data_IF_960826585382
#
_entry.id   IF_960826585382
#
_cell.length_a   1.000
_cell.length_b   1.000
_cell.length_c   1.000
_cell.angle_alpha   90.00
_cell.angle_beta   90.00
_cell.angle_gamma   90.00
#
_symmetry.space_group_name_H-M   'P 1'
#
loop_
_entity.id
_entity.type
_entity.pdbx_description
1 polymer ?
#
# COMPACT_ATOMS: atom_id res chain seq x y z
N UNK A 1 7.24 -19.81 -3.10
CA UNK A 1 6.76 -18.63 -2.89
C UNK A 1 7.88 -17.79 -3.72
N UNK A 2 7.29 -16.61 -4.13
CA UNK A 2 8.04 -15.44 -5.18
C UNK A 2 7.30 -13.95 -4.74
N UNK A 3 8.32 -13.26 -4.07
CA UNK A 3 8.00 -12.22 -3.72
C UNK A 3 8.87 -11.24 -4.74
N UNK A 4 8.08 -10.16 -4.41
CA UNK A 4 9.25 -8.61 -5.53
C UNK A 4 8.95 -7.42 -4.17
N UNK A 5 9.43 -6.74 -4.12
CA UNK A 5 9.49 -5.45 -3.05
C UNK A 5 8.78 -4.76 -4.78
N UNK A 6 7.65 -3.78 -3.73
CA UNK A 6 6.81 -3.35 -4.89
C UNK A 6 6.79 -1.70 -4.00
N UNK A 7 6.44 -1.34 -3.38
CA UNK A 7 6.98 -0.11 -2.60
C UNK A 7 6.98 0.22 -1.36
N UNK A 8 7.22 1.40 -1.05
CA UNK A 8 7.11 2.53 0.33
C UNK A 8 6.00 3.29 0.52
N UNK A 9 5.28 3.48 1.75
CA UNK A 9 4.13 4.16 1.58
C UNK A 9 4.64 4.56 3.11
N UNK A 10 4.35 6.45 2.68
CA UNK A 10 5.00 7.22 4.01
C UNK A 10 3.43 8.13 4.18
N UNK A 11 2.97 8.54 5.52
CA UNK A 11 1.63 9.37 5.77
C UNK A 11 2.73 10.66 6.23
N UNK A 12 1.80 11.70 5.25
CA UNK A 12 2.79 12.93 5.01
C UNK A 12 1.64 14.42 5.02
N UNK A 13 1.39 15.15 5.83
CA UNK A 13 0.45 16.19 5.61
C UNK A 13 0.91 17.13 4.97
N UNK A 14 2.50 16.87 4.23
CA UNK A 14 3.29 18.21 3.40
C UNK A 14 3.48 17.45 2.71
N UNK A 15 2.60 16.70 1.70
CA UNK A 15 3.10 15.70 0.68
C UNK A 15 4.02 16.29 -0.61
N UNK A 16 3.53 17.54 -1.05
CA UNK A 16 4.35 18.19 -1.75
C UNK A 16 5.17 18.51 -1.48
N UNK A 17 6.25 19.14 -0.44
CA UNK A 17 7.51 19.15 -0.17
C UNK A 17 8.44 17.26 -0.17
N UNK A 18 7.59 16.27 0.67
CA UNK A 18 7.97 15.63 0.21
C UNK A 18 8.01 14.58 -1.47
N UNK A 19 7.36 15.03 -1.73
CA UNK A 19 7.63 14.53 -3.93
C UNK A 19 8.59 15.31 -4.38
N UNK A 20 8.91 16.78 -4.17
CA UNK A 20 10.18 17.46 -4.55
C UNK A 20 11.46 16.87 -4.35
N UNK A 21 10.85 16.74 -2.98
CA UNK A 21 12.60 15.89 -2.07
C UNK A 21 13.32 14.68 -3.18
N UNK A 22 12.17 14.04 -3.27
CA UNK A 22 12.03 12.33 -3.93
C UNK A 22 12.30 12.85 -5.41
N UNK A 23 12.04 13.98 -5.80
CA UNK A 23 12.29 14.34 -7.12
C UNK A 23 13.52 14.70 -7.44
N UNK A 24 14.17 15.84 -6.70
CA UNK A 24 15.04 16.48 -6.81
C UNK A 24 16.78 15.35 -6.40
N UNK A 25 16.28 14.23 -5.69
CA UNK A 25 17.12 13.66 -4.96
C UNK A 25 17.38 11.96 -5.66
N UNK A 26 16.30 11.60 -5.89
CA UNK A 26 16.36 10.50 -6.84
C UNK A 26 15.58 10.28 -8.16
N UNK A 27 15.22 11.34 -8.66
CA UNK A 27 14.51 11.81 -9.65
C UNK A 27 13.20 11.18 -9.81
N UNK A 28 12.23 10.64 -8.97
CA UNK A 28 10.97 10.29 -8.67
C UNK A 28 10.03 11.09 -9.59
N UNK A 29 8.63 10.98 -10.49
CA UNK A 29 8.67 11.92 -10.77
C UNK A 29 6.52 11.19 -10.36
N UNK A 30 5.92 11.92 -10.27
CA UNK A 30 4.68 12.06 -9.92
C UNK A 30 3.76 11.05 -10.87
N UNK A 31 2.96 10.56 -11.08
CA UNK A 31 1.93 9.82 -12.46
C UNK A 31 0.81 9.39 -12.06
N UNK A 32 0.27 8.27 -12.56
CA UNK A 32 -0.79 7.48 -12.29
C UNK A 32 -1.50 6.93 -10.82
N UNK A 33 -2.10 7.37 -10.52
CA UNK A 33 -2.50 7.05 -8.73
C UNK A 33 -4.05 6.36 -8.97
N UNK A 34 -4.61 4.96 -8.62
CA UNK A 34 -5.94 4.40 -9.07
C UNK A 34 -6.75 5.74 -7.96
N UNK A 35 -7.77 5.23 -8.20
CA UNK A 35 -8.89 6.43 -7.54
C UNK A 35 -9.21 6.31 -5.91
N UNK A 36 -8.44 6.09 -5.12
CA UNK A 36 -8.56 5.35 -4.09
C UNK A 36 -9.63 7.12 -3.00
N UNK A 37 -10.35 6.45 -2.11
CA UNK A 37 -10.99 7.41 -1.78
C UNK A 37 -10.71 8.48 -0.49
N UNK A 38 -9.24 8.63 -0.59
CA UNK A 38 -8.04 9.53 0.25
C UNK A 38 -7.44 10.14 -0.82
N UNK A 39 -6.59 11.03 -0.31
CA UNK A 39 -5.73 11.88 -1.11
C UNK A 39 -4.32 11.25 -0.83
N UNK A 40 -3.58 11.53 -1.79
CA UNK A 40 -1.96 11.53 -1.79
C UNK A 40 -1.40 11.41 -3.52
N UNK A 41 -0.46 10.62 -3.29
CA UNK A 41 0.34 10.63 -5.07
C UNK A 41 1.08 9.35 -5.12
N UNK A 42 1.22 8.72 -6.07
CA UNK A 42 2.42 8.25 -6.55
C UNK A 42 3.80 8.35 -7.00
N UNK A 43 4.89 8.79 -6.74
CA UNK A 43 6.37 8.76 -7.49
C UNK A 43 6.35 7.65 -8.20
N UNK A 44 6.94 7.68 -9.28
CA UNK A 44 7.21 6.68 -10.40
C UNK A 44 9.12 6.88 -10.21
N UNK A 45 9.81 5.63 -10.36
CA UNK A 45 10.85 5.28 -11.22
C UNK A 45 10.45 4.51 -12.42
N UNK A 46 10.62 4.88 -13.51
CA UNK A 46 10.18 4.63 -14.59
C UNK A 46 8.76 3.99 -14.86
N UNK A 47 8.48 2.77 -15.02
CA UNK A 47 6.71 2.35 -15.00
C UNK A 47 6.42 1.68 -13.36
N UNK A 48 7.30 1.81 -12.36
CA UNK A 48 7.26 1.41 -10.66
C UNK A 48 6.85 2.47 -10.18
N UNK A 49 5.65 2.52 -9.08
CA UNK A 49 5.07 3.69 -8.49
C UNK A 49 5.99 3.29 -7.30
N UNK A 50 7.18 3.28 -7.30
CA UNK A 50 8.30 2.97 -6.27
C UNK A 50 7.56 3.79 -4.53
N UNK A 51 7.64 4.97 -4.47
CA UNK A 51 7.21 5.69 -3.45
C UNK A 51 5.65 5.82 -3.81
N UNK A 52 4.80 5.55 -2.38
CA UNK A 52 3.22 6.16 -2.29
C UNK A 52 3.18 7.48 -1.05
N UNK A 53 2.67 8.48 -1.08
CA UNK A 53 2.19 9.34 -0.25
C UNK A 53 0.93 9.41 -0.05
N UNK A 54 0.98 8.87 0.96
CA UNK A 54 -0.82 9.67 1.82
C UNK A 54 -0.90 10.23 2.35
N UNK A 55 -1.87 11.49 2.12
CA UNK A 55 -2.04 12.74 2.93
C UNK A 55 -2.70 12.41 4.06
N UNK A 56 -2.26 13.04 4.90
CA UNK A 56 -2.93 13.05 6.16
C UNK A 56 -2.24 13.99 7.40
N UNK A 57 -3.57 14.64 7.86
CA UNK A 57 -3.38 16.41 8.16
C UNK A 57 -2.62 15.94 9.53
N UNK A 58 -2.90 15.21 10.69
CA UNK A 58 -2.42 14.64 11.55
C UNK A 58 -0.89 13.95 11.60
N UNK A 59 -0.31 13.92 10.77
CA UNK A 59 1.16 13.44 9.83
C UNK A 59 1.71 14.81 10.05
N UNK A 60 1.98 15.43 10.90
CA UNK A 60 2.62 17.22 10.40
C UNK A 60 4.37 16.51 9.57
N UNK A 61 4.45 15.76 10.20
CA UNK A 61 6.10 14.92 10.04
C UNK A 61 5.89 13.55 9.16
N UNK A 62 6.47 13.32 7.98
CA UNK A 62 6.49 11.88 7.06
C UNK A 62 6.66 10.78 8.17
N UNK A 63 5.90 10.12 8.10
CA UNK A 63 5.75 8.64 8.82
C UNK A 63 5.76 7.67 7.95
N UNK A 64 6.74 6.78 8.00
CA UNK A 64 6.60 5.34 7.32
C UNK A 64 5.13 4.74 7.64
N UNK A 65 4.29 4.62 6.98
CA UNK A 65 2.90 3.85 7.08
C UNK A 65 2.97 2.41 7.25
N UNK A 66 3.81 2.03 5.39
CA UNK A 66 4.17 0.27 5.96
C UNK A 66 5.19 0.03 4.09
N UNK A 67 5.54 -1.00 4.51
CA UNK A 67 6.60 -1.44 3.19
C UNK A 67 5.35 -2.37 2.55
N UNK A 68 5.59 -2.72 1.13
CA UNK A 68 4.48 -3.37 0.59
C UNK A 68 5.26 -4.74 -0.48
N UNK A 69 5.08 -5.56 -0.71
CA UNK A 69 5.34 -7.21 -1.48
C UNK A 69 4.39 -7.25 -2.66
N UNK A 70 4.77 -7.61 -3.53
CA UNK A 70 4.07 -8.27 -4.35
C UNK A 70 4.47 -9.57 -4.80
N UNK A 71 2.91 -10.21 -5.53
CA UNK A 71 3.61 -12.16 -5.53
C UNK A 71 2.60 -12.22 -6.92
N UNK A 72 2.67 -13.57 -7.80
CA UNK A 72 1.51 -13.86 -8.67
C UNK A 72 1.11 -15.10 -8.15
N UNK A 73 1.54 -15.39 -6.81
CA UNK A 73 0.30 -16.24 -6.32
C UNK A 73 -1.18 -15.85 -5.81
N UNK A 74 -2.11 -16.83 -5.87
CA UNK A 74 -3.51 -16.67 -5.85
C UNK A 74 -4.02 -15.80 -4.07
N UNK A 75 -4.63 -14.77 -4.18
CA UNK A 75 -4.87 -13.95 -2.78
C UNK A 75 -5.86 -14.87 -2.01
N UNK A 76 -6.05 -15.92 -2.42
CA UNK A 76 -6.58 -17.01 -1.23
C UNK A 76 -5.69 -17.55 -0.52
N UNK A 77 -4.53 -18.27 -1.35
CA UNK A 77 -3.08 -18.98 -1.05
C UNK A 77 -2.83 -17.55 0.07
N UNK A 78 -2.58 -16.63 0.04
CA UNK A 78 -1.76 -15.52 0.54
C UNK A 78 -2.52 -15.11 2.27
N UNK A 79 -4.26 -14.88 1.56
CA UNK A 79 -4.93 -14.95 2.86
C UNK A 79 -4.98 -15.93 3.88
N UNK A 80 -4.96 -17.34 3.48
CA UNK A 80 -5.22 -18.14 4.08
C UNK A 80 -3.32 -18.63 5.03
N UNK A 81 -2.50 -17.78 4.66
CA UNK A 81 -1.21 -18.09 5.22
C UNK A 81 -1.58 -17.07 6.56
N UNK A 82 -1.68 -15.51 6.05
CA UNK A 82 -1.99 -14.79 6.84
C UNK A 82 -2.81 -15.18 8.04
N UNK A 83 -4.48 -15.42 8.29
CA UNK A 83 -5.00 -16.13 8.88
C UNK A 83 -4.24 -17.38 9.80
N UNK A 84 -3.62 -18.30 9.26
CA UNK A 84 -2.68 -19.09 10.10
C UNK A 84 -1.57 -18.22 11.11
N UNK A 85 -0.84 -17.39 10.64
CA UNK A 85 -0.36 -16.87 11.60
C UNK A 85 -0.83 -16.08 12.97
N UNK A 86 -1.87 -16.05 12.78
CA UNK A 86 -2.59 -15.41 13.78
C UNK A 86 -2.52 -13.78 13.77
N UNK A 87 -2.14 -13.47 13.09
CA UNK A 87 -1.36 -11.60 12.88
C UNK A 87 -2.74 -10.51 12.54
N UNK A 88 -3.44 -9.77 13.34
CA UNK A 88 -3.95 -8.44 13.12
C UNK A 88 -3.77 -8.50 11.47
N UNK A 89 -4.48 -7.68 10.75
CA UNK A 89 -4.87 -7.82 8.98
C UNK A 89 -6.16 -7.42 8.61
N UNK A 90 -5.98 -6.70 7.79
CA UNK A 90 -7.10 -5.68 6.47
C UNK A 90 -6.95 -6.15 5.55
N UNK A 91 -8.20 -6.35 4.58
CA UNK A 91 -7.83 -6.63 3.21
C UNK A 91 -8.87 -5.39 2.56
N UNK A 92 -8.17 -5.15 1.25
CA UNK A 92 -8.44 -4.32 0.83
C UNK A 92 -8.69 -4.76 -1.02
N UNK A 93 -9.20 -3.76 -1.84
CA UNK A 93 -9.06 -3.94 -3.19
C UNK A 93 -8.26 -2.88 -4.01
N UNK A 94 -7.49 -2.31 -5.00
CA UNK A 94 -7.38 -1.60 -5.33
C UNK A 94 -8.28 -1.04 -6.33
N UNK A 95 -8.89 0.24 -6.52
CA UNK A 95 -9.87 0.76 -7.07
C UNK A 95 -9.59 0.77 -8.73
N UNK A 96 -10.64 -0.07 -9.85
CA UNK A 96 -10.22 0.15 -11.06
C UNK A 96 -9.14 -0.90 -11.42
N UNK A 97 -8.09 -1.50 -10.57
CA UNK A 97 -6.80 -2.08 -10.99
C UNK A 97 -7.75 -3.79 -10.14
N UNK A 98 -8.24 -3.22 -9.25
CA UNK A 98 -8.87 -5.16 -8.85
C UNK A 98 -7.67 -5.99 -8.31
N UNK A 99 -6.32 -5.63 -8.05
CA UNK A 99 -5.16 -5.57 -6.92
C UNK A 99 -5.83 -5.65 -5.58
N UNK A 100 -6.13 -7.21 -5.01
CA UNK A 100 -6.33 -7.46 -3.57
C UNK A 100 -4.92 -7.09 -3.02
N UNK A 101 -4.94 -6.38 -1.76
CA UNK A 101 -4.20 -5.88 -1.10
C UNK A 101 -4.73 -6.55 0.86
N UNK A 102 -2.94 -7.08 1.17
CA UNK A 102 -3.46 -7.53 2.57
C UNK A 102 -2.53 -6.64 3.53
N UNK A 103 -3.34 -5.94 4.49
CA UNK A 103 -2.18 -5.42 5.03
C UNK A 103 -1.95 -6.55 6.70
N UNK A 104 -0.90 -6.26 6.57
CA UNK A 104 -0.49 -7.22 8.34
C UNK A 104 0.40 -6.67 9.16
N UNK A 105 -0.56 -6.50 10.27
CA UNK A 105 0.63 -5.79 11.39
C UNK A 105 1.03 -6.84 11.87
N UNK A 106 2.51 -6.56 11.32
CA UNK A 106 4.12 -7.31 12.14
C UNK A 106 3.90 -7.04 13.88
N UNK A 107 5.06 -7.97 14.25
CA UNK A 107 5.45 -7.49 15.81
C UNK A 107 5.81 -6.40 15.95
N UNK A 108 5.67 -5.34 16.77
CA UNK A 108 6.68 -4.38 17.24
C UNK A 108 5.66 -2.98 16.41
N UNK A 109 4.50 -3.96 15.43
CA UNK A 109 3.36 -2.68 14.73
C UNK A 109 4.03 -1.97 13.49
N UNK A 110 4.86 -2.34 12.65
CA UNK A 110 5.44 -2.30 11.35
C UNK A 110 4.15 -2.84 10.73
N UNK A 111 3.43 -2.06 9.92
CA UNK A 111 2.93 -2.70 8.62
C UNK A 111 3.24 -3.39 7.24
N UNK A 112 3.32 -4.46 7.21
CA UNK A 112 3.08 -5.13 5.72
C UNK A 112 2.29 -5.35 4.87
N UNK A 113 2.43 -4.54 3.59
CA UNK A 113 0.80 -5.06 2.60
C UNK A 113 1.75 -6.00 1.62
N UNK A 114 0.76 -7.10 1.42
CA UNK A 114 0.70 -7.85 -0.05
C UNK A 114 0.33 -7.51 -0.30
N UNK A 115 0.24 -7.71 -1.42
CA UNK A 115 -0.47 -7.43 -3.05
C UNK A 115 -0.35 -9.06 -3.81
N UNK A 116 -1.43 -8.88 -4.32
CA UNK A 116 -1.79 -10.38 -4.72
C UNK A 116 -2.94 -10.19 -5.77
N UNK A 117 -2.52 -10.94 -7.29
CA UNK A 117 -3.49 -10.51 -8.68
C UNK A 117 -5.07 -10.17 -8.37
N UNK A 118 -5.68 -9.88 -9.00
CA UNK A 118 -6.64 -9.41 -9.17
C UNK A 118 -7.88 -10.77 -8.81
N UNK A 119 -6.91 -11.74 -10.00
CA UNK A 119 -7.78 -13.19 -10.46
C UNK A 119 -8.33 -13.39 -8.99
N UNK A 120 -9.64 -14.09 -9.28
CA UNK A 120 -10.35 -14.55 -7.80
C UNK A 120 -10.85 -13.33 -7.38
N UNK A 121 -11.61 -14.29 -6.14
CA UNK A 121 -12.62 -13.19 -5.23
C UNK A 121 -12.60 -13.73 -3.82
N UNK A 122 -12.51 -12.48 -3.44
CA UNK A 122 -12.14 -13.15 -1.52
C UNK A 122 -13.49 -13.17 -1.10
N UNK A 123 -13.90 -14.07 -0.20
CA UNK A 123 -15.33 -13.81 0.63
C UNK A 123 -15.40 -13.21 1.49
N UNK A 124 -14.22 -12.13 1.94
CA UNK A 124 -14.42 -11.28 3.47
C UNK A 124 -14.90 -9.48 2.48
N UNK A 125 -15.27 -8.62 3.58
CA UNK A 125 -15.52 -7.42 3.24
C UNK A 125 -14.36 -6.70 3.07
N UNK A 126 -14.40 -6.08 2.64
CA UNK A 126 -13.38 -4.84 2.02
C UNK A 126 -13.60 -3.42 1.62
N UNK A 127 -12.81 -2.84 2.17
CA UNK A 127 -13.32 -0.98 1.87
C UNK A 127 -12.36 0.03 2.43
N UNK A 128 -12.15 0.26 1.40
CA UNK A 128 -11.03 1.89 1.55
C UNK A 128 -11.63 2.84 2.48
N UNK A 129 -12.98 2.84 2.25
CA UNK A 129 -13.53 3.96 3.11
C UNK A 129 -14.02 3.68 3.93
N UNK A 130 -13.66 2.64 4.54
CA UNK A 130 -13.82 2.42 6.48
C UNK A 130 -12.67 2.43 6.86
N UNK A 131 -11.62 1.60 6.63
CA UNK A 131 -10.14 1.49 6.96
C UNK A 131 -9.22 2.85 6.84
N UNK A 132 -9.55 3.94 5.63
CA UNK A 132 -8.34 4.87 5.75
C UNK A 132 -7.52 4.64 4.73
N UNK A 133 -7.59 3.26 3.92
CA UNK A 133 -6.59 3.13 3.13
C UNK A 133 -5.90 2.31 4.16
N UNK A 134 -4.73 2.14 4.03
CA UNK A 134 -3.66 1.07 5.04
C UNK A 134 -3.63 1.44 6.50
N UNK A 135 -3.54 0.49 7.08
CA UNK A 135 -3.53 0.58 8.74
C UNK A 135 -2.19 1.18 9.26
N UNK A 136 -2.28 2.14 10.06
CA UNK A 136 -1.36 2.87 10.79
C UNK A 136 -0.73 2.36 12.15
#
# INVERSE_FOLDING_TARGET
MSWRFDHLAFNCAQGQALQQAFADLLGLQAGRRPPFPFPGRWLYQDRQALVHVIEQADSPEPQLSHIAFSTQEAADAVLRRVQASGLEHQVAQVPEDGIWQIFVRLPGGLVLELDAPAAGELSISHDYARHGGAPS
#
